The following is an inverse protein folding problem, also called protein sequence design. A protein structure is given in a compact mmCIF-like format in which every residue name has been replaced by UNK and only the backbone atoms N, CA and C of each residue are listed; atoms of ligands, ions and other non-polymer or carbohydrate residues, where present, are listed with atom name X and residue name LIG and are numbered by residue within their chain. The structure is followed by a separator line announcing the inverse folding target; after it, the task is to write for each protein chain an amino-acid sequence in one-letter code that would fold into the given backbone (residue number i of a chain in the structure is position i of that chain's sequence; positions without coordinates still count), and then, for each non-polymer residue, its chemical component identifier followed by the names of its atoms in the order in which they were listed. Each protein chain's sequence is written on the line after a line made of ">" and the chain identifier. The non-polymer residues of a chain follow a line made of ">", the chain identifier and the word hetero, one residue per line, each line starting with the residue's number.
data_IF_679640610440
#
_entry.id   IF_679640610440
#
_cell.length_a   1.000
_cell.length_b   1.000
_cell.length_c   1.000
_cell.angle_alpha   90.00
_cell.angle_beta   90.00
_cell.angle_gamma   90.00
#
_symmetry.space_group_name_H-M   'P 1'
#
loop_
_entity.id
_entity.type
_entity.pdbx_description
1 polymer ?
#
# COMPACT_ATOMS: atom_id res chain seq x y z
N UNK A 1 13.90 14.80 5.86
CA UNK A 1 12.74 14.86 5.63
C UNK A 1 11.41 14.42 5.76
N UNK A 2 11.51 12.65 5.99
CA UNK A 2 10.64 11.76 6.67
C UNK A 2 10.93 12.14 8.69
N UNK A 3 11.66 12.65 9.02
CA UNK A 3 11.97 12.94 10.29
C UNK A 3 11.02 14.20 11.07
N UNK A 4 11.49 15.24 10.20
CA UNK A 4 11.08 16.38 10.60
C UNK A 4 9.96 16.86 10.11
N UNK A 5 8.93 16.35 9.02
CA UNK A 5 7.88 16.30 8.80
C UNK A 5 6.74 15.81 10.33
N UNK A 6 6.95 15.86 11.55
CA UNK A 6 6.34 15.48 12.81
C UNK A 6 4.51 16.34 12.80
N UNK A 7 3.80 17.39 12.73
CA UNK A 7 2.71 17.22 12.63
C UNK A 7 2.17 16.49 11.66
N UNK A 8 2.60 16.22 10.74
CA UNK A 8 1.84 15.41 9.61
C UNK A 8 1.97 14.07 10.04
N UNK A 9 3.52 13.46 10.53
CA UNK A 9 3.65 12.22 10.99
C UNK A 9 2.50 11.74 12.19
N UNK A 10 1.89 12.81 12.88
CA UNK A 10 1.13 13.17 14.27
C UNK A 10 0.36 12.45 13.71
N UNK A 11 -0.54 13.83 12.71
CA UNK A 11 -2.00 13.83 12.41
C UNK A 11 -2.05 11.82 11.70
N UNK A 12 -1.02 11.59 10.72
CA UNK A 12 -1.62 10.11 10.53
C UNK A 12 -1.13 8.91 11.38
N UNK A 13 -0.32 9.03 12.64
CA UNK A 13 -0.33 7.76 13.39
C UNK A 13 -2.01 8.34 14.44
N UNK A 14 -2.46 9.42 14.79
CA UNK A 14 -3.85 9.46 15.03
C UNK A 14 -5.06 8.67 14.47
N UNK A 15 -4.94 8.79 12.91
CA UNK A 15 -5.90 8.33 11.72
C UNK A 15 -5.81 7.00 11.83
N UNK A 16 -4.23 6.46 11.87
CA UNK A 16 -4.15 5.10 12.29
C UNK A 16 -4.88 4.14 13.56
N UNK A 17 -4.68 4.74 14.70
CA UNK A 17 -5.23 4.71 15.94
C UNK A 17 -6.63 5.16 15.53
N UNK A 18 -7.35 5.81 15.72
CA UNK A 18 -9.04 6.18 15.20
C UNK A 18 -9.35 4.71 14.05
N UNK A 19 -8.55 4.62 13.16
CA UNK A 19 -9.07 3.80 12.20
C UNK A 19 -9.25 2.37 12.85
N UNK A 20 -7.99 2.14 13.61
CA UNK A 20 -8.18 0.77 14.36
C UNK A 20 -8.90 0.52 15.44
N UNK A 21 -9.47 1.44 16.34
CA UNK A 21 -10.54 1.74 17.05
C UNK A 21 -12.07 1.56 16.25
N UNK A 22 -12.30 2.15 15.57
CA UNK A 22 -13.29 2.00 14.74
C UNK A 22 -13.53 0.33 14.17
N UNK A 23 -12.33 -0.16 13.35
CA UNK A 23 -12.44 -1.59 12.77
C UNK A 23 -12.67 -2.68 13.90
N UNK A 24 -11.72 -2.32 14.74
CA UNK A 24 -11.82 -3.07 16.33
C UNK A 24 -13.03 -2.95 17.10
N UNK A 25 -13.53 -2.09 17.13
CA UNK A 25 -14.99 -2.06 18.25
C UNK A 25 -15.83 -2.35 17.02
N UNK A 26 -16.12 -2.45 15.32
CA UNK A 26 -17.37 -3.01 14.40
C UNK A 26 -16.88 -4.76 14.57
N UNK A 27 -15.66 -4.75 14.90
CA UNK A 27 -15.47 -6.23 15.07
C UNK A 27 -15.11 -6.70 15.66
N UNK A 28 -15.77 -6.17 16.82
CA UNK A 28 -15.37 -6.71 18.47
C UNK A 28 -15.40 -8.02 19.01
N UNK A 29 -13.99 -8.67 19.43
CA UNK A 29 -14.16 -10.12 19.77
C UNK A 29 -15.23 -10.95 19.16
N UNK A 30 -14.79 -11.25 17.74
CA UNK A 30 -15.23 -12.44 16.75
C UNK A 30 -14.80 -13.77 17.52
N UNK A 31 -16.17 -14.54 17.28
CA UNK A 31 -16.81 -15.63 18.17
C UNK A 31 -16.77 -16.80 17.00
N UNK A 32 -16.66 -17.79 16.94
CA UNK A 32 -16.20 -19.24 15.96
C UNK A 32 -17.48 -19.49 15.14
N UNK A 33 -18.77 -19.15 15.39
CA UNK A 33 -19.72 -19.46 14.42
C UNK A 33 -19.81 -19.19 12.70
N UNK A 34 -20.61 -19.39 12.27
CA UNK A 34 -20.42 -19.57 10.18
C UNK A 34 -20.62 -18.07 10.27
N UNK A 35 -21.04 -16.92 10.92
CA UNK A 35 -21.24 -15.93 10.47
C UNK A 35 -19.78 -15.43 10.47
N UNK A 36 -19.04 -15.95 12.03
CA UNK A 36 -17.51 -15.27 12.14
C UNK A 36 -16.99 -15.32 11.01
N UNK A 37 -17.13 -16.11 9.95
CA UNK A 37 -16.18 -16.73 9.22
C UNK A 37 -15.82 -15.54 8.29
N UNK A 38 -17.40 -15.34 7.70
CA UNK A 38 -17.41 -14.02 6.84
C UNK A 38 -17.23 -12.57 7.73
N UNK A 39 -17.31 -12.49 8.95
CA UNK A 39 -16.85 -11.36 9.81
C UNK A 39 -15.14 -10.94 9.91
N UNK A 40 -14.45 -12.79 9.90
CA UNK A 40 -13.60 -12.42 9.89
C UNK A 40 -12.37 -11.97 8.49
N UNK A 41 -13.14 -12.29 7.32
CA UNK A 41 -12.81 -12.15 5.96
C UNK A 41 -13.10 -10.45 6.12
N UNK A 42 -14.26 -10.45 6.02
CA UNK A 42 -13.96 -8.42 5.98
C UNK A 42 -13.49 -7.58 6.39
N UNK A 43 -13.48 -8.40 7.88
CA UNK A 43 -12.13 -7.53 8.71
C UNK A 43 -10.78 -7.50 7.82
N UNK A 44 -10.63 -8.24 7.80
CA UNK A 44 -9.01 -8.86 6.85
C UNK A 44 -8.89 -7.95 5.76
N UNK A 45 -9.93 -8.20 5.06
CA UNK A 45 -10.19 -7.46 3.32
C UNK A 45 -10.06 -5.79 3.71
N UNK A 46 -10.55 -5.31 4.53
CA UNK A 46 -10.65 -3.82 5.21
C UNK A 46 -9.66 -3.42 5.94
N UNK A 47 -8.66 -4.71 6.67
CA UNK A 47 -7.58 -4.16 7.04
C UNK A 47 -6.47 -3.75 6.08
N UNK A 48 -6.41 -4.67 5.04
CA UNK A 48 -5.61 -4.47 3.73
C UNK A 48 -5.81 -3.28 2.91
N UNK A 49 -7.03 -2.98 2.90
CA UNK A 49 -7.45 -1.51 2.10
C UNK A 49 -6.91 -0.47 2.94
N UNK A 50 -7.05 -0.62 3.96
CA UNK A 50 -7.05 0.83 5.01
C UNK A 50 -5.65 0.92 5.04
N UNK A 51 -4.88 -0.02 5.18
CA UNK A 51 -3.31 0.18 4.99
C UNK A 51 -2.88 0.53 3.59
N UNK A 52 -3.12 0.22 2.74
CA UNK A 52 -2.61 -0.08 1.50
C UNK A 52 -3.55 1.66 1.16
N UNK A 53 -4.17 2.11 0.61
CA UNK A 53 -4.95 3.25 0.78
C UNK A 53 -4.55 4.49 1.83
N UNK A 54 -4.11 4.40 3.11
CA UNK A 54 -2.95 4.92 3.87
C UNK A 54 -1.88 5.42 3.38
N UNK A 55 -0.97 4.28 2.94
CA UNK A 55 0.39 4.40 2.33
C UNK A 55 -0.08 4.93 0.80
N UNK A 56 -0.89 4.93 0.29
CA UNK A 56 -1.05 5.54 -2.05
C UNK A 56 -1.32 6.78 -1.18
N UNK A 57 -2.11 7.35 -0.35
CA UNK A 57 -2.24 8.87 -0.09
C UNK A 57 -1.21 9.27 0.16
N UNK A 58 -0.81 8.93 1.39
CA UNK A 58 0.51 9.95 1.83
C UNK A 58 1.79 10.15 0.35
N UNK A 59 1.39 8.68 -0.35
CA UNK A 59 2.85 9.41 -1.08
C UNK A 59 2.30 9.69 -2.28
N UNK A 60 1.28 10.01 -3.05
CA UNK A 60 0.41 11.20 -3.47
C UNK A 60 -0.04 12.49 -3.52
N UNK A 61 0.29 12.65 -2.11
CA UNK A 61 0.24 14.05 -1.74
C UNK A 61 1.57 14.70 -1.57
N UNK A 62 2.18 13.45 -1.23
CA UNK A 62 3.91 14.48 -0.87
C UNK A 62 4.91 14.12 -2.78
N UNK A 63 4.95 13.46 -3.34
CA UNK A 63 6.04 12.62 -3.92
C UNK A 63 6.02 14.02 -5.54
N UNK A 64 4.78 14.05 -6.06
CA UNK A 64 4.44 14.92 -7.11
C UNK A 64 5.02 16.62 -6.36
N UNK A 65 5.03 16.92 -5.37
CA UNK A 65 5.90 18.57 -4.78
C UNK A 65 7.78 17.92 -4.98
N UNK A 66 7.62 16.81 -4.09
CA UNK A 66 9.26 16.62 -4.48
C UNK A 66 9.61 16.35 -5.59
N UNK A 67 8.96 15.89 -6.57
CA UNK A 67 9.38 15.74 -8.12
C UNK A 67 10.19 17.08 -8.40
N UNK A 68 9.13 17.70 -8.30
CA UNK A 68 9.66 18.98 -9.18
C UNK A 68 10.88 20.24 -8.41
N UNK A 69 11.17 19.39 -6.94
CA UNK A 69 12.68 19.98 -6.41
C UNK A 69 13.15 18.81 -7.01
N UNK A 70 13.70 17.50 -7.17
CA UNK A 70 14.30 16.66 -7.85
C UNK A 70 14.89 16.93 -8.83
N UNK A 71 13.92 17.56 -10.03
CA UNK A 71 13.74 17.74 -11.19
C UNK A 71 14.75 18.87 -11.45
N UNK A 72 14.78 20.12 -10.62
CA UNK A 72 15.29 20.96 -10.56
C UNK A 72 17.09 20.65 -10.06
N UNK A 73 17.13 19.72 -8.86
CA UNK A 73 18.29 19.68 -8.77
C UNK A 73 19.24 18.50 -9.56
N UNK A 74 18.33 17.66 -10.19
CA UNK A 74 19.22 16.68 -11.10
C UNK A 74 19.39 17.65 -12.59
N UNK A 75 18.54 18.88 -12.53
CA UNK A 75 18.90 19.54 -13.76
C UNK A 75 20.08 20.13 -14.13
N UNK A 76 21.10 20.57 -12.44
CA UNK A 76 21.89 21.07 -12.20
C UNK A 76 23.14 20.04 -11.86
N UNK A 77 22.71 18.51 -12.08
CA UNK A 77 23.80 17.37 -12.11
C UNK A 77 23.98 17.62 -10.51
N UNK A 78 23.01 17.80 -9.99
CA UNK A 78 23.63 17.47 -8.14
C UNK A 78 23.51 16.02 -7.80
N UNK A 79 22.75 15.04 -8.47
CA UNK A 79 22.15 13.61 -7.92
C UNK A 79 21.81 12.69 -9.07
N UNK A 80 22.18 11.73 -9.10
CA UNK A 80 21.36 10.54 -10.33
C UNK A 80 20.50 10.25 -9.63
N UNK A 81 19.69 9.72 -10.56
CA UNK A 81 17.98 9.35 -10.34
C UNK A 81 18.01 8.24 -9.02
N UNK A 82 18.96 6.98 -9.65
CA UNK A 82 19.26 5.78 -8.94
C UNK A 82 19.38 6.36 -7.59
N UNK A 83 20.28 6.12 -7.22
CA UNK A 83 20.78 6.70 -5.66
C UNK A 83 19.73 7.73 -4.96
N UNK A 84 19.22 8.83 -5.70
CA UNK A 84 18.03 9.57 -5.07
C UNK A 84 16.51 8.41 -4.70
N UNK A 85 16.14 7.45 -5.66
CA UNK A 85 15.07 6.77 -4.99
C UNK A 85 15.10 5.59 -4.64
N UNK A 86 16.55 5.20 -4.45
CA UNK A 86 17.16 3.72 -3.18
C UNK A 86 17.29 4.95 -1.50
N UNK A 87 17.93 5.51 -1.92
CA UNK A 87 17.97 6.76 -0.47
C UNK A 87 16.59 7.47 0.50
N UNK A 88 15.93 7.42 -1.07
CA UNK A 88 14.38 7.69 -0.63
C UNK A 88 13.92 6.42 0.22
N UNK A 89 13.77 5.36 -0.41
CA UNK A 89 12.59 4.07 -0.47
C UNK A 89 13.57 3.27 1.42
N UNK A 90 15.15 3.58 1.50
CA UNK A 90 15.62 3.23 2.74
C UNK A 90 15.28 4.74 3.77
N UNK A 91 14.96 5.87 3.98
CA UNK A 91 15.16 6.47 4.54
C UNK A 91 12.98 6.64 4.99
N UNK A 92 12.73 5.74 3.98
CA UNK A 92 10.87 5.78 4.21
C UNK A 92 10.69 4.55 4.82
N UNK A 93 11.88 3.51 4.88
CA UNK A 93 11.30 1.72 5.83
C UNK A 93 10.66 2.13 7.20
N UNK A 94 11.14 3.34 8.02
CA UNK A 94 11.45 3.02 9.47
C UNK A 94 9.79 3.50 9.85
N UNK A 95 9.71 4.70 9.05
CA UNK A 95 8.16 5.68 9.32
C UNK A 95 6.87 4.78 8.54
N UNK A 96 7.17 3.83 7.56
CA UNK A 96 6.26 3.28 6.63
C UNK A 96 6.07 2.36 7.37
N UNK A 97 7.02 1.72 7.97
CA UNK A 97 6.41 0.01 9.20
C UNK A 97 5.39 0.92 10.15
N UNK A 98 5.95 1.95 10.92
CA UNK A 98 5.34 2.21 11.82
C UNK A 98 4.27 2.19 11.97
N UNK A 99 3.36 2.97 11.17
CA UNK A 99 1.84 3.15 11.35
C UNK A 99 1.33 1.66 10.72
N UNK A 100 1.18 0.63 10.14
CA UNK A 100 0.84 -0.24 9.85
C UNK A 100 0.90 -1.43 11.24
N UNK A 101 1.96 -1.22 11.70
CA UNK A 101 2.43 -1.98 12.68
C UNK A 101 1.55 -1.09 13.94
N UNK A 102 1.09 0.27 14.36
CA UNK A 102 0.25 0.56 15.34
C UNK A 102 -1.33 0.15 14.71
N UNK A 103 -1.58 0.42 13.82
CA UNK A 103 -2.84 -0.31 13.19
C UNK A 103 -3.09 -1.52 13.67
N UNK A 104 -2.15 -2.57 13.11
CA UNK A 104 -2.10 -4.13 13.57
C UNK A 104 -2.11 -4.07 15.01
N UNK A 105 -0.88 -3.39 15.88
CA UNK A 105 -0.79 -3.71 17.32
C UNK A 105 -2.41 -3.30 18.00
N UNK A 106 -3.21 -2.77 17.36
CA UNK A 106 -4.73 -2.02 18.03
C UNK A 106 -5.62 -2.95 17.69
N UNK A 107 -5.61 -2.91 16.33
CA UNK A 107 -6.92 -4.12 15.53
C UNK A 107 -6.62 -5.50 16.16
N UNK A 108 -5.84 -6.56 16.34
CA UNK A 108 -5.04 -7.67 16.18
C UNK A 108 -6.35 -8.25 17.52
N UNK A 109 -5.96 -7.68 18.78
CA UNK A 109 -6.16 -8.15 20.29
C UNK A 109 -7.91 -7.62 20.17
N UNK A 110 -8.28 -6.55 19.47
CA UNK A 110 -9.53 -5.97 19.84
C UNK A 110 -10.89 -7.03 18.77
N UNK A 111 -10.14 -7.96 17.87
CA UNK A 111 -11.15 -8.49 16.92
C UNK A 111 -11.33 -10.01 17.73
N UNK A 112 -10.30 -10.06 18.46
CA UNK A 112 -9.45 -11.31 19.12
C UNK A 112 -9.03 -12.19 18.18
N UNK A 113 -8.31 -11.85 17.44
CA UNK A 113 -7.59 -12.95 16.34
C UNK A 113 -6.54 -13.96 16.79
N UNK A 114 -5.92 -14.83 16.59
CA UNK A 114 -5.30 -16.06 16.85
C UNK A 114 -4.40 -15.56 17.57
N UNK A 115 -4.37 -15.77 19.03
CA UNK A 115 -3.52 -15.15 20.12
C UNK A 115 -2.15 -15.17 19.72
N UNK A 116 -1.13 -16.29 19.30
CA UNK A 116 0.17 -16.67 18.79
C UNK A 116 0.44 -15.22 18.22
N UNK A 117 1.84 -15.02 19.08
CA UNK A 117 2.85 -13.52 18.61
C UNK A 117 3.39 -14.21 16.81
N UNK A 118 3.99 -15.38 16.63
CA UNK A 118 4.12 -15.63 15.30
C UNK A 118 3.19 -15.44 14.40
N UNK A 119 1.88 -15.35 14.63
CA UNK A 119 0.82 -14.86 13.77
C UNK A 119 0.57 -13.99 13.59
N UNK A 120 0.47 -12.88 14.74
CA UNK A 120 0.23 -11.89 15.09
C UNK A 120 1.59 -10.68 14.09
N UNK A 121 3.17 -11.51 14.51
CA UNK A 121 4.27 -11.06 13.56
C UNK A 121 3.96 -11.31 11.56
N UNK A 122 3.51 -12.43 11.75
CA UNK A 122 3.04 -12.32 10.42
C UNK A 122 1.65 -11.51 9.33
N UNK A 123 0.99 -11.44 10.27
CA UNK A 123 -0.06 -9.92 10.37
C UNK A 123 0.49 -8.78 9.89
N UNK A 124 1.57 -8.13 10.87
CA UNK A 124 1.94 -7.38 10.31
C UNK A 124 2.96 -6.95 9.80
N UNK A 125 3.96 -8.19 9.60
CA UNK A 125 4.92 -8.28 8.13
C UNK A 125 4.14 -8.04 6.79
N UNK A 126 2.71 -8.51 6.71
CA UNK A 126 1.72 -9.00 5.13
C UNK A 126 1.60 -7.53 4.86
N UNK A 127 0.82 -6.73 6.10
CA UNK A 127 0.19 -5.05 6.03
C UNK A 127 1.42 -4.74 5.79
N UNK A 128 2.76 -4.76 6.25
CA UNK A 128 3.91 -3.98 6.38
C UNK A 128 4.56 -4.19 4.90
N UNK A 129 4.84 -5.19 3.79
CA UNK A 129 5.04 -5.26 2.91
C UNK A 129 4.12 -4.33 1.84
N UNK A 130 2.48 -4.36 1.75
CA UNK A 130 1.73 -4.30 1.31
C UNK A 130 1.76 -2.68 1.20
N UNK A 131 1.79 -2.04 1.93
CA UNK A 131 2.21 -0.52 2.68
C UNK A 131 2.90 0.03 1.58
N UNK A 132 4.29 -0.90 1.53
CA UNK A 132 5.57 -0.38 0.57
C UNK A 132 5.27 -0.41 -0.87
N UNK A 133 3.97 -1.70 -0.95
CA UNK A 133 4.10 -2.17 -2.94
C UNK A 133 2.70 -0.92 -2.91
N UNK A 134 1.63 -0.16 -2.66
CA UNK A 134 0.96 0.44 -2.14
C UNK A 134 1.88 2.22 -2.32
N UNK A 135 3.03 2.27 -1.36
CA UNK A 135 3.61 3.36 -2.16
C UNK A 135 4.61 3.57 -2.99
N UNK A 136 4.86 2.69 -3.53
CA UNK A 136 5.23 2.15 -5.05
C UNK A 136 4.38 2.78 -5.50
N UNK A 137 3.57 2.10 -6.24
CA UNK A 137 2.33 2.24 -6.85
C UNK A 137 1.54 3.88 -7.12
N UNK A 138 1.71 4.79 -5.30
CA UNK A 138 1.55 6.11 -5.47
C UNK A 138 3.14 6.94 -6.02
N UNK A 139 4.29 6.31 -6.07
CA UNK A 139 5.50 6.95 -6.55
C UNK A 139 5.36 7.18 -7.95
N UNK A 140 4.82 5.85 -8.39
CA UNK A 140 4.27 5.65 -9.69
C UNK A 140 3.06 6.82 -10.82
N UNK A 141 2.13 6.91 -9.82
CA UNK A 141 0.88 7.85 -10.10
C UNK A 141 1.29 8.87 -10.16
N UNK A 142 1.92 9.48 -8.78
CA UNK A 142 2.85 10.92 -8.72
C UNK A 142 3.29 11.16 -9.83
N UNK A 143 4.67 9.93 -10.41
CA UNK A 143 5.15 10.28 -11.60
C UNK A 143 4.43 10.98 -13.03
N UNK A 144 3.44 10.30 -13.05
CA UNK A 144 2.55 10.67 -14.39
C UNK A 144 2.00 11.82 -14.86
N UNK A 145 1.38 12.15 -13.27
CA UNK A 145 0.60 12.85 -12.58
C UNK A 145 1.01 14.12 -12.92
N UNK A 146 0.52 15.13 -13.62
CA UNK A 146 1.01 16.86 -13.78
C UNK A 146 0.91 17.80 -12.61
N UNK A 147 -0.14 17.38 -11.56
CA UNK A 147 -0.37 17.92 -10.84
C UNK A 147 -0.51 17.07 -9.17
N UNK A 148 -0.81 17.43 -8.00
CA UNK A 148 -0.66 16.50 -6.79
C UNK A 148 -2.38 16.51 -6.71
N UNK A 149 -2.86 17.30 -7.31
CA UNK A 149 -5.09 17.37 -7.19
C UNK A 149 -4.91 16.04 -7.95
N UNK A 150 -4.40 16.19 -9.31
CA UNK A 150 -4.59 14.81 -10.30
C UNK A 150 -3.81 13.58 -9.41
N UNK A 151 -2.69 13.60 -8.92
CA UNK A 151 -2.47 12.34 -8.22
C UNK A 151 -3.67 11.72 -7.34
N UNK A 152 -4.00 12.74 -6.41
CA UNK A 152 -4.99 12.44 -5.84
C UNK A 152 -6.01 12.48 -5.93
N UNK A 153 -6.42 12.36 -7.30
CA UNK A 153 -7.99 11.68 -8.09
C UNK A 153 -7.64 10.37 -8.57
N UNK A 154 -6.32 10.44 -9.51
CA UNK A 154 -5.92 9.09 -10.01
C UNK A 154 -5.50 7.54 -9.18
N UNK A 155 -5.05 8.14 -7.99
CA UNK A 155 -4.74 6.97 -7.17
C UNK A 155 -5.77 5.86 -6.57
N UNK A 156 -6.59 6.94 -5.75
CA UNK A 156 -7.48 5.87 -5.55
C UNK A 156 -8.62 5.21 -6.66
N UNK A 157 -9.00 5.92 -7.69
CA UNK A 157 -9.16 5.42 -8.36
C UNK A 157 -8.55 4.00 -9.13
N UNK A 158 -7.35 4.44 -9.66
CA UNK A 158 -6.54 3.04 -9.91
C UNK A 158 -6.57 1.85 -8.52
N UNK A 159 -6.64 2.23 -7.20
CA UNK A 159 -6.56 1.46 -6.07
C UNK A 159 -8.26 0.32 -6.24
N UNK A 160 -9.67 1.47 -6.67
CA UNK A 160 -10.63 1.17 -6.42
C UNK A 160 -10.56 -0.43 -7.15
N UNK A 161 -9.95 -0.11 -8.33
CA UNK A 161 -10.14 -1.59 -9.58
C UNK A 161 -9.40 -2.38 -8.48
N UNK A 162 -7.78 -2.51 -8.23
CA UNK A 162 -7.28 -3.40 -7.40
C UNK A 162 -8.43 -3.95 -6.11
N UNK A 163 -8.73 -3.16 -5.11
CA UNK A 163 -9.99 -3.22 -4.06
C UNK A 163 -11.18 -4.57 -5.18
N UNK A 164 -11.49 -3.93 -5.93
CA UNK A 164 -12.62 -4.66 -6.73
C UNK A 164 -11.96 -6.02 -7.33
N UNK A 165 -11.00 -6.27 -7.31
CA UNK A 165 -10.65 -7.73 -7.99
C UNK A 165 -9.50 -7.76 -6.69
N UNK A 166 -9.74 -7.63 -5.51
CA UNK A 166 -8.85 -8.24 -4.26
C UNK A 166 -9.03 -9.29 -3.98
N UNK A 167 -9.89 -10.12 -4.47
CA UNK A 167 -10.26 -11.57 -3.81
C UNK A 167 -11.48 -11.87 -2.91
N UNK A 168 -11.75 -10.72 -2.13
CA UNK A 168 -13.41 -10.65 -1.25
C UNK A 168 -14.54 -10.65 -2.56
N UNK A 169 -14.20 -9.68 -2.99
CA UNK A 169 -15.77 -9.17 -4.00
C UNK A 169 -15.90 -9.87 -5.18
N UNK A 170 -14.70 -9.86 -5.71
CA UNK A 170 -14.73 -10.93 -7.10
C UNK A 170 -13.92 -12.29 -6.80
N UNK A 171 -14.71 -13.40 -7.25
CA UNK A 171 -13.90 -14.77 -6.90
C UNK A 171 -12.92 -14.84 -8.02
N UNK A 172 -11.93 -15.00 -8.22
CA UNK A 172 -10.80 -15.20 -9.08
C UNK A 172 -11.33 -16.27 -10.13
N UNK A 173 -12.10 -17.21 -9.93
CA UNK A 173 -12.88 -17.83 -10.83
C UNK A 173 -13.94 -17.62 -11.62
N UNK A 174 -14.69 -16.81 -11.14
CA UNK A 174 -15.35 -15.82 -11.96
C UNK A 174 -15.23 -14.57 -12.50
N UNK A 175 -13.76 -14.46 -12.77
CA UNK A 175 -13.49 -13.12 -13.25
C UNK A 175 -13.26 -13.73 -15.16
N UNK A 176 -13.84 -12.73 -15.83
CA UNK A 176 -13.52 -12.74 -17.27
C UNK A 176 -12.27 -12.96 -17.94
N UNK A 177 -12.00 -13.71 -18.74
CA UNK A 177 -10.60 -13.81 -19.44
C UNK A 177 -9.46 -12.79 -19.51
N UNK A 178 -10.41 -11.55 -20.09
CA UNK A 178 -9.86 -10.56 -19.95
C UNK A 178 -9.15 -9.34 -19.42
N UNK A 179 -9.93 -9.85 -17.92
CA UNK A 179 -9.41 -9.30 -16.46
C UNK A 179 -8.66 -10.20 -15.63
N UNK A 180 -8.36 -11.15 -15.93
CA UNK A 180 -7.50 -12.80 -15.64
C UNK A 180 -6.72 -12.16 -14.89
N UNK A 181 -5.72 -10.89 -15.75
CA UNK A 181 -4.34 -10.03 -15.06
C UNK A 181 -4.57 -9.48 -14.27
N UNK A 182 -5.64 -8.77 -13.77
CA UNK A 182 -5.60 -7.42 -12.60
C UNK A 182 -5.74 -8.37 -11.29
N UNK A 183 -6.16 -9.34 -11.15
CA UNK A 183 -6.01 -10.12 -9.48
C UNK A 183 -4.77 -10.17 -9.50
N UNK A 184 -3.76 -10.65 -10.76
CA UNK A 184 -2.67 -11.06 -10.01
C UNK A 184 -1.81 -9.71 -9.93
N UNK A 185 -1.98 -8.74 -10.72
CA UNK A 185 -1.49 -7.35 -10.88
C UNK A 185 -1.85 -6.56 -9.46
N UNK A 186 -2.76 -7.36 -8.80
CA UNK A 186 -3.52 -6.41 -7.38
C UNK A 186 -2.62 -6.74 -5.97
N UNK A 187 -2.44 -5.73 -5.54
CA UNK A 187 -1.40 -6.10 -4.17
C UNK A 187 -2.20 -6.39 -2.97
N UNK A 188 -3.37 -5.92 -3.38
CA UNK A 188 -4.73 -5.92 -2.17
C UNK A 188 -4.98 -7.49 -2.04
N UNK A 189 -4.78 -8.25 -3.06
CA UNK A 189 -5.62 -9.55 -3.64
C UNK A 189 -4.75 -10.26 -2.40
N UNK A 190 -3.11 -10.02 -2.69
CA UNK A 190 -1.94 -11.10 -2.19
C UNK A 190 -2.07 -10.74 -0.79
N UNK A 191 -2.34 -9.40 -0.34
CA UNK A 191 -2.66 -8.93 1.34
C UNK A 191 -3.20 -10.07 1.85
N UNK A 192 -4.60 -9.67 1.24
CA UNK A 192 -5.93 -10.36 1.64
C UNK A 192 -5.68 -11.61 1.83
N UNK A 193 -4.99 -12.49 0.90
CA UNK A 193 -4.79 -14.02 0.70
C UNK A 193 -4.02 -14.44 1.71
N UNK A 194 -2.87 -13.82 2.00
CA UNK A 194 -1.75 -13.77 3.26
C UNK A 194 -2.51 -13.70 4.45
N UNK A 195 -2.86 -12.68 4.53
CA UNK A 195 -4.22 -12.08 5.93
C UNK A 195 -5.41 -13.58 6.06
N UNK A 196 -5.85 -14.37 5.14
CA UNK A 196 -6.73 -15.51 5.34
C UNK A 196 -5.90 -16.43 5.74
N UNK A 197 -5.13 -17.08 5.12
CA UNK A 197 -4.52 -18.17 5.42
C UNK A 197 -3.84 -18.11 6.65
N UNK A 198 -3.33 -16.98 7.10
CA UNK A 198 -2.43 -16.51 8.67
C UNK A 198 -3.29 -16.81 8.96
N UNK A 199 -4.58 -16.16 9.46
CA UNK A 199 -5.86 -16.51 10.18
C UNK A 199 -6.73 -17.81 10.35
N UNK A 200 -7.21 -18.31 8.74
CA UNK A 200 -8.04 -19.35 8.57
C UNK A 200 -7.24 -21.01 9.24
N UNK A 201 -5.93 -20.58 9.11
CA UNK A 201 -4.99 -21.97 8.74
C UNK A 201 -5.36 -22.63 10.34
N UNK A 202 -5.46 -23.47 11.03
CA UNK A 202 -6.02 -24.33 11.73
C UNK A 202 -7.22 -23.74 12.87
N UNK A 203 -7.57 -23.14 12.34
CA UNK A 203 -9.25 -22.67 13.19
C UNK A 203 -10.26 -23.90 12.85
N UNK A 204 -11.04 -23.71 13.96
CA UNK A 204 -12.40 -24.77 14.20
C UNK A 204 -13.44 -24.09 14.66
N UNK A 205 -14.29 -23.77 13.83
CA UNK A 205 -15.69 -23.31 14.14
C UNK A 205 -16.95 -24.74 14.06
N UNK A 206 -17.90 -23.57 15.02
CA UNK A 206 -18.97 -24.17 15.13
C UNK A 206 -19.65 -24.72 14.39
N UNK A 207 -20.38 -25.99 14.34
CA UNK A 207 -21.31 -26.54 13.44
C UNK A 207 -22.58 -27.09 13.76
N UNK A 208 -23.60 -26.18 13.12
CA UNK A 208 -24.85 -27.26 13.38
C UNK A 208 -25.54 -27.99 12.55
N UNK A 209 -25.25 -27.59 11.09
CA UNK A 209 -25.72 -28.49 10.09
C UNK A 209 -24.45 -29.21 9.19
N UNK A 210 -24.66 -30.56 8.85
CA UNK A 210 -24.05 -31.09 8.02
C UNK A 210 -22.85 -30.59 6.92
N UNK A 211 -23.34 -29.79 6.03
CA UNK A 211 -23.14 -28.31 5.63
C UNK A 211 -22.32 -27.75 5.71
N UNK A 212 -22.27 -26.97 7.38
CA UNK A 212 -21.39 -26.03 7.77
C UNK A 212 -19.67 -26.19 7.18
N UNK A 213 -19.23 -24.99 7.29
CA UNK A 213 -17.75 -25.54 7.27
C UNK A 213 -17.30 -25.34 8.80
N UNK A 214 -16.35 -26.54 8.42
CA UNK A 214 -15.66 -26.86 10.33
C UNK A 214 -14.29 -26.74 10.30
N UNK A 215 -13.65 -26.33 9.39
CA UNK A 215 -12.61 -26.12 9.66
C UNK A 215 -12.25 -24.92 8.76
N UNK A 216 -11.08 -24.05 8.84
CA UNK A 216 -10.21 -23.27 8.46
C UNK A 216 -9.89 -23.66 7.51
N UNK A 217 -9.29 -24.89 6.92
CA UNK A 217 -8.94 -25.18 5.87
C UNK A 217 -10.12 -25.70 4.62
N UNK A 218 -10.91 -25.92 4.78
CA UNK A 218 -12.38 -25.91 4.42
C UNK A 218 -12.67 -24.16 3.99
N UNK A 219 -12.50 -23.93 5.36
CA UNK A 219 -13.23 -22.50 4.43
C UNK A 219 -12.28 -21.60 3.17
N UNK A 220 -10.57 -21.77 3.47
CA UNK A 220 -9.75 -21.40 2.72
C UNK A 220 -10.27 -22.15 0.75
N UNK A 221 -10.42 -23.28 1.17
CA UNK A 221 -11.00 -23.80 -0.38
C UNK A 221 -12.12 -23.33 -0.96
N UNK A 222 -13.21 -22.89 0.09
CA UNK A 222 -14.37 -22.54 -0.24
C UNK A 222 -13.93 -20.91 -1.11
N UNK A 223 -12.53 -20.45 -0.64
CA UNK A 223 -12.43 -19.25 -1.32
C UNK A 223 -11.38 -19.07 -2.46
N UNK A 224 -11.48 -20.75 -2.74
CA UNK A 224 -9.90 -20.49 -3.68
C UNK A 224 -8.62 -20.21 -3.30
N UNK A 225 -8.25 -20.41 -2.13
CA UNK A 225 -7.38 -19.66 -1.31
C UNK A 225 -6.60 -20.95 -0.66
N UNK A 226 -7.19 -22.05 -1.12
CA UNK A 226 -6.07 -23.79 -0.75
C UNK A 226 -5.12 -23.90 -1.53
N UNK A 227 -4.02 -24.30 -0.34
CA UNK A 227 -3.13 -25.02 -0.66
C UNK A 227 -2.05 -23.88 -0.51
N UNK A 228 -2.55 -22.63 -0.75
CA UNK A 228 -1.36 -21.06 -1.29
C UNK A 228 -0.59 -20.53 0.29
N UNK A 229 0.88 -21.25 -0.05
CA UNK A 229 1.72 -20.92 1.06
C UNK A 229 1.92 -19.17 1.56
N UNK A 230 1.92 -18.22 2.76
CA UNK A 230 2.43 -17.05 3.16
C UNK A 230 3.37 -16.25 2.17
N UNK A 231 5.02 -17.51 1.94
CA UNK A 231 6.15 -17.12 1.48
C UNK A 231 5.44 -16.96 0.41
N UNK A 232 4.90 -17.59 -0.67
CA UNK A 232 4.24 -17.49 -2.16
C UNK A 232 3.62 -15.64 -2.29
N UNK A 233 2.79 -14.91 -1.27
CA UNK A 233 1.71 -13.88 -0.90
C UNK A 233 3.16 -13.13 -0.87
N UNK A 234 4.21 -13.13 0.08
CA UNK A 234 4.73 -11.74 0.20
C UNK A 234 5.56 -12.16 -0.73
N UNK A 235 6.26 -12.62 -1.24
CA UNK A 235 6.92 -13.06 -2.41
C UNK A 235 6.39 -12.62 -3.96
N UNK A 236 4.82 -12.42 -3.84
CA UNK A 236 3.82 -11.88 -5.17
C UNK A 236 4.43 -10.68 -4.97
N UNK A 237 3.66 -10.15 -3.20
CA UNK A 237 3.96 -8.68 -3.19
C UNK A 237 4.95 -7.93 -3.56
N UNK A 238 6.17 -8.71 -2.95
CA UNK A 238 7.99 -8.04 -3.27
C UNK A 238 8.09 -8.54 -4.90
N UNK A 239 7.57 -8.84 -5.72
CA UNK A 239 7.82 -9.06 -7.05
C UNK A 239 6.52 -7.53 -7.64
N UNK A 240 5.56 -7.25 -7.10
CA UNK A 240 4.49 -6.03 -7.51
C UNK A 240 5.21 -4.97 -7.38
N UNK A 241 5.98 -5.04 -5.50
CA UNK A 241 6.59 -3.36 -5.10
C UNK A 241 7.96 -3.40 -6.29
N UNK A 242 8.63 -4.42 -7.23
CA UNK A 242 9.74 -3.75 -7.27
C UNK A 242 9.24 -3.86 -8.64
N UNK A 243 8.07 -4.08 -9.52
CA UNK A 243 7.56 -3.78 -10.60
C UNK A 243 6.92 -2.35 -10.60
N UNK A 244 7.01 -1.91 -9.61
CA UNK A 244 5.80 -0.50 -9.46
C UNK A 244 7.27 0.34 -9.39
N UNK A 245 8.28 0.35 -8.18
CA UNK A 245 9.88 1.15 -8.53
C UNK A 245 10.70 0.71 -10.06
N UNK A 246 10.65 -0.45 -10.27
CA UNK A 246 10.77 -0.29 -11.73
C UNK A 246 9.77 1.16 -12.46
N UNK A 247 8.77 0.42 -12.82
CA UNK A 247 8.14 1.24 -13.67
C UNK A 247 8.22 2.84 -13.18
N UNK A 248 8.53 3.46 -12.20
CA UNK A 248 8.54 4.78 -11.59
C UNK A 248 10.30 5.24 -11.82
N UNK A 249 11.31 4.21 -11.84
CA UNK A 249 12.43 4.38 -12.39
C UNK A 249 12.24 5.22 -14.02
N UNK A 250 11.86 4.15 -14.92
CA UNK A 250 11.44 4.50 -16.27
C UNK A 250 11.13 5.84 -16.54
N UNK A 251 10.16 5.90 -16.14
CA UNK A 251 9.26 7.07 -16.05
C UNK A 251 9.85 8.60 -15.79
N UNK A 252 10.64 8.45 -14.49
CA UNK A 252 11.83 9.43 -14.41
C UNK A 252 12.45 9.92 -15.12
N UNK A 253 13.48 8.63 -15.67
CA UNK A 253 14.11 8.51 -16.36
C UNK A 253 13.99 9.44 -17.46
N UNK A 254 12.78 8.66 -18.22
CA UNK A 254 12.57 9.73 -19.85
C UNK A 254 12.09 10.61 -19.35
N UNK A 255 11.24 11.52 -18.67
CA UNK A 255 11.05 12.40 -18.44
C UNK A 255 11.92 13.66 -17.51
N UNK A 256 13.32 13.79 -18.34
CA UNK A 256 13.99 14.64 -18.12
C UNK A 256 13.78 16.09 -18.60
N UNK A 257 13.76 17.05 -17.38
CA UNK A 257 13.51 18.46 -17.51
C UNK A 257 14.13 18.88 -18.09
N UNK A 258 13.28 19.69 -19.14
CA UNK A 258 13.66 21.00 -20.13
C UNK A 258 14.11 22.09 -20.04
N UNK A 259 15.03 22.68 -18.51
CA UNK A 259 14.41 23.87 -18.03
C UNK A 259 15.81 24.75 -19.02
N UNK A 260 15.01 25.74 -19.58
CA UNK A 260 15.51 26.83 -20.18
C UNK A 260 16.67 27.34 -18.83
N UNK A 261 17.87 27.54 -19.54
CA UNK A 261 18.85 28.28 -19.38
C UNK A 261 18.83 29.25 -18.80
N UNK A 262 19.30 30.07 -17.51
CA UNK A 262 18.43 30.99 -17.71
C UNK A 262 20.40 31.65 -17.91
N UNK A 263 20.14 32.48 -19.15
CA UNK A 263 21.62 32.91 -19.57
C UNK A 263 22.06 34.19 -18.66
N UNK A 264 23.33 34.38 -18.24
CA UNK A 264 23.56 35.71 -17.82
C UNK A 264 23.29 36.62 -18.81
N UNK A 265 22.56 38.01 -18.02
CA UNK A 265 22.24 39.20 -18.33
C UNK A 265 23.54 39.61 -19.90
N UNK A 266 22.86 39.93 -21.09
CA UNK A 266 23.57 40.64 -21.97
C UNK A 266 24.65 41.43 -21.38
N UNK A 267 25.52 41.75 -21.62
CA UNK A 267 26.77 42.67 -21.27
C UNK A 267 25.65 44.23 -21.93
N UNK A 268 25.32 44.54 -22.67
CA UNK A 268 24.22 45.33 -22.81
C UNK A 268 22.84 45.77 -21.84
N UNK A 269 22.22 44.68 -21.48
CA UNK A 269 21.65 44.70 -19.97
C UNK A 269 22.52 44.97 -19.22
N UNK A 270 23.53 44.72 -18.18
CA UNK A 270 24.25 45.25 -17.12
C UNK A 270 24.85 46.33 -17.76
N UNK A 271 25.10 47.19 -18.89
CA UNK A 271 25.52 48.48 -19.20
C UNK A 271 24.18 49.25 -18.76
N UNK A 272 22.96 49.11 -19.05
CA UNK A 272 21.77 50.02 -18.68
C UNK A 272 21.56 49.87 -17.16
N UNK A 273 21.99 48.78 -15.99
CA UNK A 273 21.16 48.73 -15.43
C UNK A 273 22.87 49.94 -14.25
N UNK A 274 23.80 49.56 -14.89
CA UNK A 274 25.01 50.72 -14.22
C UNK A 274 25.02 52.03 -14.96
N UNK A 275 23.50 52.64 -15.50
CA UNK A 275 23.38 54.10 -16.27
C UNK A 275 22.09 54.85 -15.35
N UNK A 276 21.45 53.67 -14.51
CA UNK A 276 20.47 54.61 -13.70
C UNK A 276 20.90 54.38 -12.42
#
# INVERSE_FOLDING_TARGET
>A
QAFRDGPTNKVRARMSVASAIIFGSVFWRMGKTQTSIQDRMGLLQVAAINTAMAALTKTVGVFPKERAIVDRERAKGSYALGPYLSSKLLAEIPIGAAFPLIFGSILYPMAKLHPTISRFAKFCGIVTVESFAASAMGLTVGAIAPTTEAAMALGPSLMTVFIVFGGYYVNPDNTPVIFRWIPKASLIRWAFQGLCINEFKGLQFEHQHSYDVQTGEQALERFSLGGIRIADTLAAQGRILMFWYWLTYLLLKKNKPRYQQLLPPSEEDQSKQQTE
#
